data_IF_051482663463
#
_entry.id   IF_051482663463
#
_cell.length_a   1.000
_cell.length_b   1.000
_cell.length_c   1.000
_cell.angle_alpha   90.00
_cell.angle_beta   90.00
_cell.angle_gamma   90.00
#
_symmetry.space_group_name_H-M   'P 1'
#
loop_
_entity.id
_entity.type
_entity.pdbx_description
1 polymer ?
#
# COMPACT_ATOMS: atom_id res chain seq x y z
N UNK A 1 1.07 0.22 19.26
CA UNK A 1 0.64 -0.35 17.90
C UNK A 1 -1.00 0.24 18.26
N UNK A 2 -1.67 1.28 17.37
CA UNK A 2 -2.91 0.88 17.71
C UNK A 2 -3.65 0.55 16.30
N UNK A 3 -4.79 -0.08 16.32
CA UNK A 3 -5.67 -0.87 15.40
C UNK A 3 -5.70 0.02 13.83
N UNK A 4 -5.45 1.09 13.76
CA UNK A 4 -5.78 2.30 12.79
C UNK A 4 -4.20 2.03 12.10
N UNK A 5 -3.10 2.16 13.04
CA UNK A 5 -2.18 1.71 11.86
C UNK A 5 -1.93 0.55 11.47
N UNK A 6 -2.02 -0.67 12.78
CA UNK A 6 -2.17 -1.99 12.19
C UNK A 6 -2.85 -2.09 10.64
N UNK A 7 -3.89 -1.53 10.68
CA UNK A 7 -5.06 -1.70 9.40
C UNK A 7 -3.86 -1.25 7.94
N UNK A 8 -3.71 -0.02 7.64
CA UNK A 8 -3.01 0.56 7.13
C UNK A 8 -2.01 0.15 6.76
N UNK A 9 -0.89 -0.56 7.42
CA UNK A 9 0.04 -1.35 7.23
C UNK A 9 -0.13 -2.79 6.22
N UNK A 10 -1.05 -3.58 7.01
CA UNK A 10 -1.97 -4.04 6.48
C UNK A 10 -2.85 -4.45 4.81
N UNK A 11 -3.14 -2.94 4.40
CA UNK A 11 -3.73 -2.36 3.56
C UNK A 11 -2.90 -2.10 2.55
N UNK A 12 -1.88 -1.31 3.25
CA UNK A 12 -0.60 -0.96 2.08
C UNK A 12 0.66 -2.47 1.44
N UNK A 13 0.46 -3.08 2.36
CA UNK A 13 0.78 -4.40 1.83
C UNK A 13 0.26 -5.28 0.97
N UNK A 14 -1.16 -4.88 1.59
CA UNK A 14 -2.20 -5.43 0.45
C UNK A 14 -2.43 -5.03 -1.21
N UNK A 15 -2.03 -3.61 -1.28
CA UNK A 15 -2.15 -2.88 -2.22
C UNK A 15 -0.42 -3.82 -3.04
N UNK A 16 0.47 -4.17 -2.17
CA UNK A 16 1.57 -4.70 -3.21
C UNK A 16 1.22 -5.72 -3.86
N UNK A 17 0.80 -6.77 -3.25
CA UNK A 17 -0.11 -8.01 -4.40
C UNK A 17 -0.89 -7.38 -5.31
N UNK A 18 -1.29 -6.06 -5.55
CA UNK A 18 -2.18 -5.55 -6.38
C UNK A 18 -1.30 -5.24 -7.51
N UNK A 19 -0.53 -4.57 -7.15
CA UNK A 19 0.60 -3.92 -7.89
C UNK A 19 1.43 -5.37 -8.67
N UNK A 20 1.63 -6.34 -8.63
CA UNK A 20 2.51 -7.34 -9.04
C UNK A 20 1.62 -7.67 -9.79
N UNK A 21 -0.09 -8.21 -9.68
CA UNK A 21 -1.19 -8.25 -10.49
C UNK A 21 -1.30 -7.84 -11.66
N UNK A 22 -0.83 -6.34 -11.53
CA UNK A 22 -1.38 -5.18 -12.58
C UNK A 22 -0.08 -5.18 -13.59
N UNK A 23 1.00 -5.38 -13.16
CA UNK A 23 2.32 -5.57 -14.00
C UNK A 23 2.36 -6.94 -14.59
N UNK A 24 1.78 -8.25 -14.38
CA UNK A 24 1.23 -9.23 -15.04
C UNK A 24 0.16 -9.37 -15.87
N UNK A 25 -0.96 -8.51 -15.62
CA UNK A 25 -1.86 -8.14 -16.33
C UNK A 25 -1.56 -7.09 -17.73
N UNK A 26 -0.71 -6.22 -17.65
CA UNK A 26 -0.11 -5.44 -18.43
C UNK A 26 -0.92 -4.48 -18.19
N UNK A 27 -1.53 -3.57 -17.03
CA UNK A 27 -2.14 -2.50 -16.78
C UNK A 27 -1.77 -1.42 -17.08
N UNK A 28 -2.35 -0.36 -17.43
CA UNK A 28 -1.92 0.95 -18.17
C UNK A 28 -0.75 1.67 -16.74
N UNK A 29 0.71 2.13 -17.04
CA UNK A 29 1.53 2.54 -16.21
C UNK A 29 1.04 3.70 -15.14
N UNK A 30 0.27 4.08 -15.70
CA UNK A 30 -0.27 5.07 -14.95
C UNK A 30 -0.90 4.83 -13.76
N UNK A 31 -1.65 4.03 -13.89
CA UNK A 31 -2.49 3.37 -12.77
C UNK A 31 -1.57 2.63 -11.89
N UNK A 32 -0.89 1.75 -12.35
CA UNK A 32 0.26 1.28 -11.57
C UNK A 32 1.16 2.15 -10.64
N UNK A 33 1.65 3.14 -10.93
CA UNK A 33 2.03 4.07 -10.27
C UNK A 33 1.35 4.51 -9.43
N UNK A 34 0.16 4.96 -9.38
CA UNK A 34 -0.73 5.38 -8.65
C UNK A 34 -1.02 4.70 -7.57
N UNK A 35 -1.27 3.47 -7.78
CA UNK A 35 -1.69 2.30 -6.68
C UNK A 35 -0.24 2.14 -5.94
N UNK A 36 1.07 2.33 -6.55
CA UNK A 36 2.18 2.37 -6.00
C UNK A 36 2.67 3.31 -4.76
N UNK A 37 2.09 4.47 -5.43
CA UNK A 37 2.18 5.65 -4.40
C UNK A 37 1.18 5.40 -3.22
N UNK A 38 -0.14 4.87 -3.21
CA UNK A 38 -1.14 4.68 -2.48
C UNK A 38 -0.89 3.36 -1.28
N UNK A 39 0.15 2.29 -1.99
CA UNK A 39 0.67 1.65 -0.95
C UNK A 39 2.06 2.23 -0.10
N UNK A 40 2.68 2.80 -0.74
CA UNK A 40 3.27 3.30 0.14
C UNK A 40 3.07 4.83 1.28
N UNK A 41 1.90 5.52 0.55
CA UNK A 41 1.07 6.27 1.57
C UNK A 41 0.42 5.58 2.78
N UNK A 42 0.13 4.22 2.70
CA UNK A 42 -0.36 3.49 3.23
C UNK A 42 0.54 3.37 4.67
N UNK A 43 2.02 2.10 4.11
CA UNK A 43 2.51 1.99 4.73
C UNK A 43 3.52 3.13 5.51
N UNK A 44 3.99 4.14 5.17
CA UNK A 44 4.84 5.30 5.44
C UNK A 44 3.78 5.54 6.75
N UNK A 45 2.08 6.08 6.79
CA UNK A 45 1.45 6.71 7.49
C UNK A 45 1.03 5.61 8.82
N UNK A 46 0.89 4.34 8.71
CA UNK A 46 0.59 3.42 9.55
C UNK A 46 1.92 3.36 10.38
N UNK A 47 3.11 3.09 9.85
CA UNK A 47 4.52 3.31 10.23
C UNK A 47 4.66 4.41 11.14
N UNK A 48 4.43 5.66 10.77
CA UNK A 48 4.19 6.91 11.60
C UNK A 48 3.51 7.01 12.78
N UNK A 49 2.53 6.61 12.57
CA UNK A 49 1.87 6.50 13.93
C UNK A 49 1.48 4.65 14.68
N UNK A 50 2.66 4.34 14.58
CA UNK A 50 3.44 3.24 15.57
C UNK A 50 3.47 4.15 16.93
N UNK A 51 2.44 4.36 17.57
CA UNK A 51 2.76 4.42 18.90
C UNK A 51 3.34 2.97 19.29
N UNK A 52 4.42 3.21 20.09
CA UNK A 52 4.91 1.94 20.85
C UNK A 52 4.17 1.74 22.39
#
# INVERSE_FOLDING_TARGET
MNGLSTVLIVVGLFFVGGIISFVKQKMPASLITLMSVGAALCIVTGLLQMEV
#
